data_IF_141003334837
#
_entry.id   IF_141003334837
#
_cell.length_a   1.000
_cell.length_b   1.000
_cell.length_c   1.000
_cell.angle_alpha   90.00
_cell.angle_beta   90.00
_cell.angle_gamma   90.00
#
_symmetry.space_group_name_H-M   'P 1'
#
loop_
_entity.id
_entity.type
_entity.pdbx_description
1 polymer ?
#
# COMPACT_ATOMS: atom_id res chain seq x y z
N UNK A 1 4.44 19.46 -2.91
CA UNK A 1 5.01 19.89 -4.25
C UNK A 1 6.00 21.29 -4.53
N UNK A 2 5.62 22.22 -3.83
CA UNK A 2 6.14 23.71 -3.49
C UNK A 2 7.34 23.50 -3.45
N UNK A 3 7.71 22.97 -2.78
CA UNK A 3 9.33 22.98 -2.06
C UNK A 3 10.33 21.78 -3.12
N UNK A 4 9.79 21.49 -4.56
CA UNK A 4 10.86 21.01 -5.14
C UNK A 4 11.42 19.79 -5.31
N UNK A 5 10.62 18.86 -4.10
CA UNK A 5 11.37 17.72 -3.77
C UNK A 5 10.63 16.70 -4.42
N UNK A 6 9.44 16.51 -4.96
CA UNK A 6 8.64 16.00 -5.53
C UNK A 6 8.02 16.22 -6.74
N UNK A 7 8.37 15.46 -8.44
CA UNK A 7 7.72 15.78 -9.42
C UNK A 7 6.58 14.66 -10.14
N UNK A 8 6.40 13.81 -9.52
CA UNK A 8 5.62 12.64 -9.76
C UNK A 8 5.46 11.57 -8.36
N UNK A 9 3.93 11.35 -8.56
CA UNK A 9 3.26 10.80 -7.35
C UNK A 9 1.97 10.15 -7.75
N UNK A 10 1.54 9.34 -6.39
CA UNK A 10 0.39 8.52 -6.23
C UNK A 10 -0.30 8.12 -5.42
N UNK A 11 -0.96 7.35 -5.56
CA UNK A 11 -1.73 6.44 -4.67
C UNK A 11 -2.86 5.42 -4.86
N UNK A 12 -2.60 4.46 -4.18
CA UNK A 12 -3.38 3.24 -4.60
C UNK A 12 -4.53 3.08 -5.07
N UNK A 13 -5.57 3.96 -4.54
CA UNK A 13 -6.73 4.54 -4.47
C UNK A 13 -6.65 5.09 -6.04
N UNK A 14 -6.23 4.63 -7.24
CA UNK A 14 -6.84 4.87 -8.78
C UNK A 14 -5.66 6.76 -8.80
N UNK A 15 -5.43 7.36 -8.08
CA UNK A 15 -5.03 8.43 -7.83
C UNK A 15 -3.24 8.91 -8.54
N UNK A 16 -3.28 9.38 -9.93
CA UNK A 16 -1.75 9.58 -9.99
C UNK A 16 -2.19 11.23 -10.34
N UNK A 17 -0.73 12.03 -10.18
CA UNK A 17 -0.18 13.20 -10.68
C UNK A 17 0.65 13.74 -10.73
N UNK A 18 1.34 15.28 -11.57
CA UNK A 18 2.52 15.76 -10.72
C UNK A 18 2.59 16.96 -10.57
N UNK A 19 3.64 17.80 -10.63
CA UNK A 19 3.98 19.31 -9.89
C UNK A 19 3.25 20.34 -10.59
N UNK A 20 2.59 20.00 -12.29
CA UNK A 20 1.83 20.70 -12.86
C UNK A 20 0.84 21.07 -12.32
N UNK A 21 -0.24 20.57 -11.33
CA UNK A 21 -0.79 21.02 -10.73
C UNK A 21 -0.87 20.40 -8.78
N UNK A 22 -1.86 21.04 -7.96
CA UNK A 22 -1.40 20.47 -6.49
C UNK A 22 -3.02 19.74 -6.13
N UNK A 23 -3.27 18.75 -7.37
CA UNK A 23 -4.09 17.70 -7.80
C UNK A 23 -4.05 16.48 -8.17
N UNK A 24 -4.90 15.87 -7.95
CA UNK A 24 -4.90 14.22 -9.12
C UNK A 24 -5.29 14.87 -10.27
N UNK A 25 -5.08 14.38 -11.34
CA UNK A 25 -5.26 14.71 -12.69
C UNK A 25 -5.58 13.11 -13.43
N UNK A 26 -6.32 12.44 -13.33
CA UNK A 26 -7.35 11.31 -14.19
C UNK A 26 -6.39 11.63 -15.51
N UNK A 27 -6.98 12.76 -16.48
CA UNK A 27 -6.82 12.45 -18.31
C UNK A 27 -5.08 12.99 -18.15
N UNK A 28 -4.46 13.57 -17.54
CA UNK A 28 -2.73 13.62 -17.24
C UNK A 28 -2.28 12.15 -17.21
N UNK A 29 -3.14 11.56 -16.26
CA UNK A 29 -2.38 10.16 -16.18
C UNK A 29 -2.80 9.02 -17.49
N UNK A 30 -3.97 9.37 -17.82
CA UNK A 30 -4.23 8.86 -19.20
C UNK A 30 -3.37 9.22 -20.26
N UNK A 31 -2.61 10.40 -20.77
CA UNK A 31 -1.73 11.17 -21.63
C UNK A 31 -0.40 10.69 -21.61
N UNK A 32 -0.08 10.12 -20.16
CA UNK A 32 1.23 9.64 -19.54
C UNK A 32 1.28 8.58 -20.59
N UNK A 33 -0.16 7.54 -20.33
CA UNK A 33 0.31 6.16 -20.50
C UNK A 33 0.07 6.01 -22.27
N UNK A 34 -0.64 6.93 -22.72
CA UNK A 34 -0.67 6.88 -23.99
C UNK A 34 0.56 7.04 -24.87
N UNK A 35 1.50 8.03 -24.39
CA UNK A 35 2.68 8.89 -24.49
C UNK A 35 3.92 7.99 -24.06
N UNK A 36 3.37 6.92 -23.47
CA UNK A 36 4.67 5.77 -23.10
C UNK A 36 3.92 5.26 -24.46
N UNK A 37 3.16 4.33 -24.29
CA UNK A 37 2.55 3.60 -25.64
C UNK A 37 3.12 4.25 -26.72
N UNK A 38 3.07 5.21 -27.57
CA UNK A 38 3.37 5.45 -28.65
C UNK A 38 5.13 5.59 -28.58
N UNK A 39 5.63 5.59 -27.46
CA UNK A 39 6.91 5.83 -27.65
C UNK A 39 7.77 4.44 -27.73
N UNK A 40 7.17 3.74 -26.66
CA UNK A 40 7.77 2.10 -26.59
C UNK A 40 6.93 1.24 -27.82
N UNK A 41 5.97 1.24 -28.37
CA UNK A 41 5.05 0.55 -29.35
C UNK A 41 4.77 -0.30 -29.29
N UNK A 42 4.32 -0.62 -27.74
CA UNK A 42 3.95 -1.82 -27.32
C UNK A 42 2.55 -1.57 -26.56
N UNK A 43 1.57 -2.71 -26.11
CA UNK A 43 0.66 -2.94 -25.28
C UNK A 43 0.78 -2.20 -23.96
N UNK A 44 -0.01 -2.45 -23.13
CA UNK A 44 -0.21 -1.84 -22.08
C UNK A 44 -0.04 -3.29 -21.02
N UNK A 45 -0.07 -4.34 -21.37
CA UNK A 45 0.20 -5.64 -20.90
C UNK A 45 1.80 -6.01 -21.02
N UNK A 46 2.25 -5.54 -22.37
CA UNK A 46 3.47 -6.15 -22.56
C UNK A 46 4.44 -5.16 -21.38
N UNK A 47 4.76 -3.97 -21.66
CA UNK A 47 5.25 -2.83 -20.68
C UNK A 47 4.74 -3.12 -19.09
N UNK A 48 3.93 -3.78 -18.72
CA UNK A 48 3.75 -4.07 -17.68
C UNK A 48 4.36 -4.89 -16.99
N UNK A 49 4.81 -6.19 -17.62
CA UNK A 49 5.12 -7.65 -18.01
C UNK A 49 6.70 -7.10 -18.19
N UNK A 50 7.11 -6.19 -18.94
CA UNK A 50 8.15 -6.40 -18.89
C UNK A 50 9.17 -5.61 -17.80
N UNK A 51 7.91 -4.32 -17.40
CA UNK A 51 8.50 -3.50 -15.48
C UNK A 51 8.54 -4.98 -14.66
N UNK A 52 7.65 -5.76 -14.41
CA UNK A 52 7.87 -6.42 -13.75
C UNK A 52 8.64 -7.62 -13.38
N UNK A 53 9.18 -7.68 -15.11
CA UNK A 53 10.63 -9.09 -15.30
C UNK A 53 11.98 -8.00 -15.02
N UNK A 54 11.40 -6.93 -14.82
CA UNK A 54 12.92 -5.92 -14.54
C UNK A 54 12.85 -5.37 -12.66
N UNK A 55 12.28 -5.74 -12.22
CA UNK A 55 11.89 -5.05 -11.09
C UNK A 55 11.51 -5.64 -10.06
N UNK A 56 11.17 -7.21 -10.31
CA UNK A 56 9.81 -7.90 -9.50
C UNK A 56 8.53 -7.05 -10.12
N UNK A 57 7.38 -8.52 -9.11
CA UNK A 57 6.49 -8.04 -9.17
C UNK A 57 5.80 -7.25 -7.74
N UNK A 58 4.76 -6.43 -7.75
CA UNK A 58 4.54 -6.40 -5.96
C UNK A 58 2.96 -6.76 -6.29
N UNK A 59 2.51 -7.96 -6.06
CA UNK A 59 1.24 -8.19 -5.75
C UNK A 59 1.01 -7.38 -4.63
N UNK A 60 -0.62 -7.11 -4.96
CA UNK A 60 -1.25 -5.71 -4.03
C UNK A 60 -2.91 -6.11 -3.98
N UNK A 61 -3.69 -6.22 -2.97
CA UNK A 61 -5.23 -5.83 -2.66
C UNK A 61 -5.39 -4.97 -2.23
N UNK A 62 -6.90 -4.43 -2.23
CA UNK A 62 -7.58 -3.67 -0.60
C UNK A 62 -8.29 -4.39 -0.51
N UNK A 63 -8.23 -4.55 0.75
CA UNK A 63 -10.32 -5.04 0.93
C UNK A 63 -10.92 -3.99 2.26
N UNK A 64 -11.86 -3.69 2.12
CA UNK A 64 -12.98 -2.01 2.37
C UNK A 64 -13.88 -2.66 3.19
N UNK A 65 -13.91 -3.19 4.54
CA UNK A 65 -14.85 -3.15 5.83
C UNK A 65 -15.46 -1.89 5.97
N UNK A 66 -16.91 -1.86 5.09
CA UNK A 66 -17.44 -0.79 4.98
C UNK A 66 -18.65 -0.36 6.02
N UNK A 67 -19.33 0.34 6.41
CA UNK A 67 -20.54 1.03 7.07
C UNK A 67 -20.16 0.27 8.71
N UNK A 68 -18.81 -0.26 9.40
CA UNK A 68 -18.90 -0.67 10.65
C UNK A 68 -19.39 0.11 11.67
N UNK A 69 -19.40 -0.27 12.70
CA UNK A 69 -19.60 0.32 14.06
C UNK A 69 -18.24 1.11 14.79
N UNK A 70 -18.31 2.16 14.75
CA UNK A 70 -17.12 2.77 14.77
C UNK A 70 -16.46 2.78 16.32
N UNK A 71 -17.22 2.33 17.50
CA UNK A 71 -16.79 1.68 18.57
C UNK A 71 -16.06 0.52 18.65
N UNK A 72 -16.62 -0.50 17.31
CA UNK A 72 -16.12 -1.56 17.83
C UNK A 72 -15.00 -1.75 16.52
N UNK A 73 -14.80 -0.74 15.51
CA UNK A 73 -13.70 -0.56 14.89
C UNK A 73 -12.35 0.33 15.68
N UNK A 74 -12.80 1.51 16.26
CA UNK A 74 -11.88 1.51 17.28
C UNK A 74 -11.18 0.99 17.90
N UNK A 75 -12.11 -0.16 18.97
CA UNK A 75 -11.34 -1.52 19.72
C UNK A 75 -10.33 -2.69 18.96
N UNK A 76 -10.91 -3.26 17.58
CA UNK A 76 -10.01 -3.73 16.66
C UNK A 76 -8.89 -3.13 16.45
N UNK A 77 -8.67 -1.69 15.72
CA UNK A 77 -7.58 -0.89 16.02
C UNK A 77 -6.68 -0.81 16.85
N UNK A 78 -7.45 -0.62 18.56
CA UNK A 78 -6.29 -0.48 20.16
C UNK A 78 -5.98 -1.37 19.41
N UNK A 79 -6.83 -3.02 19.55
CA UNK A 79 -6.03 -3.88 20.06
C UNK A 79 -4.78 -4.55 19.55
N UNK A 80 -5.45 -4.43 17.90
CA UNK A 80 -4.27 -4.77 17.44
C UNK A 80 -2.99 -3.85 17.15
N UNK A 81 -2.87 -2.78 17.58
CA UNK A 81 -1.97 -1.83 18.09
C UNK A 81 -1.08 -1.85 19.09
N UNK A 82 -1.72 -3.10 20.26
CA UNK A 82 -1.18 -3.46 21.37
C UNK A 82 -0.73 -4.25 21.23
N UNK A 83 -1.29 -5.08 20.45
CA UNK A 83 -0.44 -6.73 19.78
C UNK A 83 0.71 -6.62 18.92
N UNK A 84 0.70 -5.41 17.77
CA UNK A 84 1.87 -5.54 17.21
C UNK A 84 3.05 -4.78 17.32
N UNK A 85 2.70 -3.88 18.87
CA UNK A 85 3.60 -3.16 19.02
C UNK A 85 4.41 -3.47 20.28
N UNK A 86 3.83 -4.65 20.75
CA UNK A 86 4.83 -5.49 22.07
C UNK A 86 6.14 -5.86 21.21
N UNK A 87 7.04 -5.77 22.37
CA UNK A 87 8.23 -6.19 21.50
C UNK A 87 8.51 -7.58 21.74
N UNK A 88 7.48 -8.51 21.71
CA UNK A 88 7.64 -10.29 21.60
C UNK A 88 7.12 -10.78 20.11
N UNK A 89 6.17 -9.33 19.38
CA UNK A 89 5.79 -9.53 18.39
C UNK A 89 6.88 -9.52 16.82
N UNK A 90 7.62 -8.67 17.07
CA UNK A 90 9.07 -8.99 16.33
C UNK A 90 9.78 -10.38 16.07
N UNK A 91 9.96 -10.56 14.97
CA UNK A 91 10.33 -12.42 14.56
C UNK A 91 9.48 -13.14 14.81
N UNK A 92 8.25 -13.43 14.99
CA UNK A 92 6.83 -13.50 15.27
C UNK A 92 6.63 -14.42 14.10
N UNK A 93 6.41 -15.66 13.71
CA UNK A 93 6.20 -16.52 12.73
C UNK A 93 4.79 -16.95 11.85
N UNK A 94 4.46 -16.17 10.92
CA UNK A 94 3.00 -16.96 10.65
C UNK A 94 3.05 -18.15 9.78
N UNK A 95 2.53 -19.00 9.57
CA UNK A 95 2.69 -20.08 8.64
C UNK A 95 0.89 -20.36 8.09
N UNK A 96 0.78 -20.20 6.47
CA UNK A 96 -0.37 -20.08 6.22
C UNK A 96 -0.11 -21.24 4.33
N UNK A 97 -0.34 -22.42 4.69
CA UNK A 97 0.21 -23.57 3.46
C UNK A 97 2.00 -23.88 3.78
N UNK A 98 2.06 -23.58 2.28
CA UNK A 98 3.28 -23.84 2.37
C UNK A 98 4.12 -22.19 2.91
N UNK A 99 3.90 -21.17 3.05
CA UNK A 99 4.24 -20.05 3.16
C UNK A 99 4.42 -19.58 4.52
N UNK A 100 5.70 -18.97 4.88
CA UNK A 100 5.82 -18.40 6.35
C UNK A 100 6.06 -17.23 6.13
N UNK A 101 5.96 -16.34 6.90
CA UNK A 101 6.03 -15.01 7.17
C UNK A 101 6.79 -14.53 8.57
N UNK A 102 7.80 -14.27 8.76
CA UNK A 102 8.70 -13.63 9.84
C UNK A 102 8.01 -12.01 9.87
N UNK A 103 7.99 -11.47 10.64
CA UNK A 103 7.71 -9.96 11.30
C UNK A 103 9.43 -9.92 11.21
N UNK A 104 9.43 -8.63 10.26
CA UNK A 104 10.49 -7.85 10.65
C UNK A 104 10.15 -6.52 11.11
N UNK A 105 9.39 -6.04 11.44
CA UNK A 105 8.80 -4.40 12.08
C UNK A 105 7.26 -4.37 11.94
N UNK A 106 6.97 -4.18 12.81
CA UNK A 106 5.63 -3.65 13.37
C UNK A 106 5.41 -2.61 13.98
N UNK A 107 4.57 -0.93 13.47
CA UNK A 107 4.70 0.00 13.44
C UNK A 107 3.17 0.87 13.47
N UNK A 108 2.98 1.51 14.45
CA UNK A 108 1.76 3.11 14.13
C UNK A 108 2.63 3.89 13.11
N UNK A 109 2.26 4.29 11.83
CA UNK A 109 3.32 5.18 11.06
C UNK A 109 2.71 6.21 11.62
N UNK A 110 3.69 7.05 11.43
CA UNK A 110 3.95 9.07 11.57
C UNK A 110 5.14 9.26 10.98
N UNK A 111 4.41 10.40 10.18
CA UNK A 111 4.65 11.33 9.06
C UNK A 111 5.56 12.53 10.04
N UNK A 112 6.46 12.96 9.41
CA UNK A 112 7.16 14.43 9.42
C UNK A 112 7.35 15.10 8.94
N UNK A 113 6.63 16.21 8.46
CA UNK A 113 6.68 16.84 7.25
C UNK A 113 8.36 17.56 6.96
N UNK A 114 8.89 17.44 6.18
CA UNK A 114 10.44 17.86 5.98
C UNK A 114 10.37 19.74 5.05
N UNK A 115 9.53 20.09 4.83
CA UNK A 115 9.00 21.61 4.59
C UNK A 115 8.41 22.30 5.65
N UNK A 116 7.41 21.81 6.52
CA UNK A 116 6.87 22.72 7.73
C UNK A 116 6.90 21.85 9.10
N UNK A 117 7.66 20.73 9.18
CA UNK A 117 8.31 20.15 10.80
C UNK A 117 6.71 19.17 11.08
N UNK A 118 5.58 19.59 10.16
CA UNK A 118 4.19 19.25 10.76
C UNK A 118 4.83 17.71 11.60
N UNK A 119 4.08 17.04 12.22
CA UNK A 119 3.82 15.77 13.00
C UNK A 119 2.58 14.87 12.42
N UNK A 120 2.38 14.09 11.82
CA UNK A 120 1.03 13.36 11.38
C UNK A 120 1.53 12.08 11.68
N UNK A 121 0.63 11.70 13.03
CA UNK A 121 0.79 9.89 13.93
C UNK A 121 -0.41 9.41 13.33
N UNK A 122 -0.49 8.47 13.78
CA UNK A 122 -1.24 7.07 13.39
C UNK A 122 -1.94 6.96 12.18
N UNK A 123 -1.08 7.12 11.26
CA UNK A 123 -1.79 7.27 9.81
C UNK A 123 -1.61 5.87 9.41
N UNK A 124 -1.62 4.46 10.17
CA UNK A 124 -1.89 3.43 9.79
C UNK A 124 -1.35 2.68 10.53
N UNK A 125 -1.30 1.06 11.15
CA UNK A 125 -0.85 0.15 11.26
C UNK A 125 -0.19 -0.79 10.42
N UNK A 126 1.11 -0.80 10.57
CA UNK A 126 1.92 -1.60 9.55
C UNK A 126 2.22 -2.87 9.96
N UNK A 127 2.99 -4.03 9.42
CA UNK A 127 3.25 -5.14 9.94
C UNK A 127 4.15 -5.58 8.47
N UNK A 128 5.49 -5.37 8.45
CA UNK A 128 6.73 -5.83 7.59
C UNK A 128 7.27 -7.12 7.93
N UNK A 129 7.08 -7.88 6.35
CA UNK A 129 7.55 -9.37 6.58
C UNK A 129 9.05 -9.03 6.13
N UNK A 130 10.37 -10.03 6.48
CA UNK A 130 11.25 -9.69 5.96
C UNK A 130 11.39 -10.60 4.40
N UNK A 131 10.65 -11.06 3.83
CA UNK A 131 10.30 -11.46 2.66
C UNK A 131 9.88 -9.83 1.51
N UNK A 132 10.19 -9.16 1.85
CA UNK A 132 9.09 -7.58 1.84
C UNK A 132 7.40 -7.68 1.45
N UNK A 133 6.96 -8.66 2.12
CA UNK A 133 5.43 -8.83 1.74
C UNK A 133 5.10 -7.47 3.26
N UNK A 134 3.72 -7.23 3.13
CA UNK A 134 3.56 -5.60 4.00
C UNK A 134 1.71 -6.08 4.19
N UNK A 135 1.11 -6.16 5.40
CA UNK A 135 0.17 -5.81 5.71
C UNK A 135 -0.18 -4.21 6.81
N UNK A 136 -0.67 -3.64 6.00
CA UNK A 136 -1.60 -2.58 6.51
C UNK A 136 -2.86 -2.53 6.76
N UNK A 137 -3.12 -1.83 8.06
CA UNK A 137 -4.45 -1.60 8.49
C UNK A 137 -4.75 -0.03 8.47
N UNK A 138 -5.75 1.11 7.48
CA UNK A 138 -6.25 1.57 8.14
C UNK A 138 -7.64 2.10 8.99
N UNK A 139 -8.23 2.78 9.36
CA UNK A 139 -9.45 3.50 10.02
C UNK A 139 -9.04 4.57 9.22
N UNK A 140 -10.68 4.76 8.25
CA UNK A 140 -10.29 5.93 7.36
C UNK A 140 -11.77 6.71 8.03
N UNK A 141 -11.68 7.72 7.70
CA UNK A 141 -12.80 8.70 8.42
C UNK A 141 -13.82 8.59 8.74
N UNK A 142 -14.13 8.19 10.72
CA UNK A 142 -15.19 7.89 10.63
C UNK A 142 -15.74 9.14 10.94
N UNK A 143 -17.37 9.18 10.48
CA UNK A 143 -18.19 9.93 11.03
C UNK A 143 -18.66 9.14 12.48
N UNK A 144 -19.96 10.11 13.04
CA UNK A 144 -20.54 9.25 14.04
C UNK A 144 -21.07 8.31 13.60
N UNK A 145 -21.50 7.81 12.52
CA UNK A 145 -22.64 7.06 12.12
C UNK A 145 -22.00 5.63 12.12
N UNK A 146 -20.51 5.71 11.16
CA UNK A 146 -20.16 4.73 10.21
C UNK A 146 -18.40 5.11 9.87
N UNK A 147 -17.80 3.81 10.08
CA UNK A 147 -16.66 3.49 10.11
C UNK A 147 -16.06 3.04 8.59
N UNK A 148 -14.92 2.49 8.16
CA UNK A 148 -14.42 1.78 7.26
C UNK A 148 -13.18 1.71 7.44
N UNK A 149 -12.82 -0.05 7.83
CA UNK A 149 -11.53 -0.41 8.42
C UNK A 149 -11.06 -0.74 6.69
N UNK A 150 -10.29 0.17 6.22
CA UNK A 150 -9.06 -0.94 5.27
C UNK A 150 -8.12 -1.54 5.42
N UNK A 151 -7.97 -2.81 4.80
CA UNK A 151 -6.58 -3.61 5.15
C UNK A 151 -6.16 -4.01 3.48
N UNK A 152 -4.81 -3.78 3.54
CA UNK A 152 -3.79 -3.53 2.69
C UNK A 152 -3.41 -4.31 2.25
N UNK A 153 -2.74 -5.35 1.77
CA UNK A 153 -1.85 -6.65 1.44
C UNK A 153 -1.11 -6.82 0.55
N UNK A 154 0.44 -6.97 0.94
CA UNK A 154 1.41 -6.77 -0.44
C UNK A 154 2.47 -7.81 -0.31
N UNK A 155 2.95 -8.19 -1.63
CA UNK A 155 3.50 -9.39 -1.57
C UNK A 155 4.63 -9.34 -2.96
N UNK A 156 5.60 -9.26 -2.26
CA UNK A 156 6.95 -8.88 -3.07
C UNK A 156 7.59 -10.23 -4.37
N UNK A 157 7.18 -10.28 -5.32
CA UNK A 157 8.04 -11.80 -6.17
C UNK A 157 9.12 -10.87 -7.25
N UNK A 158 10.37 -11.80 -6.78
CA UNK A 158 11.30 -11.41 -7.71
C UNK A 158 11.25 -12.56 -8.86
N UNK A 159 11.23 -13.61 -8.90
CA UNK A 159 10.86 -14.70 -9.78
C UNK A 159 9.87 -14.07 -11.03
N UNK A 160 10.38 -14.13 -12.33
CA UNK A 160 9.49 -13.83 -13.55
C UNK A 160 8.45 -15.13 -14.33
N UNK A 161 8.89 -16.34 -13.11
CA UNK A 161 8.23 -17.85 -13.63
C UNK A 161 6.76 -17.58 -12.68
N UNK A 162 6.96 -16.82 -11.44
CA UNK A 162 5.52 -17.19 -10.53
C UNK A 162 4.83 -15.28 -10.85
N UNK A 163 5.02 -14.31 -11.66
CA UNK A 163 4.43 -13.32 -12.00
C UNK A 163 3.45 -13.39 -12.86
N UNK A 164 3.03 -14.65 -12.99
CA UNK A 164 1.37 -14.85 -14.14
C UNK A 164 0.86 -15.10 -12.83
N UNK A 165 0.81 -15.54 -11.38
CA UNK A 165 0.03 -15.99 -10.62
C UNK A 165 -0.89 -15.03 -10.38
N UNK A 166 -2.51 -15.78 -10.10
CA UNK A 166 -4.11 -14.91 -9.96
C UNK A 166 -3.26 -14.35 -8.38
N UNK A 167 -3.24 -12.87 -8.26
CA UNK A 167 -3.37 -11.97 -7.11
C UNK A 167 -4.12 -12.78 -5.98
N UNK A 168 -5.65 -13.48 -6.30
CA UNK A 168 -5.88 -13.49 -5.01
C UNK A 168 -5.32 -14.90 -4.09
N UNK A 169 -4.79 -15.69 -5.38
CA UNK A 169 -4.13 -17.02 -5.03
C UNK A 169 -2.88 -16.89 -4.14
N UNK A 170 -1.94 -15.89 -4.63
CA UNK A 170 -0.86 -15.18 -3.68
C UNK A 170 -1.07 -14.63 -2.09
N UNK A 171 -2.21 -13.72 -2.19
CA UNK A 171 -2.59 -12.81 -0.91
C UNK A 171 -3.30 -13.29 -0.27
#
# INVERSE_FOLDING_TARGET
MDSGRCSLCGEESFGTGSDHIREKDGLWAVLIWLSIIAARKQGVEEIVRDHWTKFGRHYYCRFDYEALDPRMAYYIMRDLEALITDKSFTNQQFAVGNNLYTVQKATNFEYVDPVDGTVTKRQGLRIIFTDASRLIFRLSASSHVRATLRIYAESYEKDPSKHEKEPQAVL
#
